data_IF_276306187799
#
_entry.id   IF_276306187799
#
_cell.length_a   1.000
_cell.length_b   1.000
_cell.length_c   1.000
_cell.angle_alpha   90.00
_cell.angle_beta   90.00
_cell.angle_gamma   90.00
#
_symmetry.space_group_name_H-M   'P 1'
#
loop_
_entity.id
_entity.type
_entity.pdbx_description
1 polymer ?
#
# COMPACT_ATOMS: atom_id res chain seq x y z
N UNK A 1 35.99 6.82 -11.61
CA UNK A 1 36.82 5.45 -11.00
C UNK A 1 36.10 4.97 -10.60
N UNK A 2 35.66 3.56 -10.87
CA UNK A 2 35.54 2.34 -9.99
C UNK A 2 34.19 2.42 -9.28
N UNK A 3 32.87 1.90 -9.48
CA UNK A 3 32.07 1.67 -9.05
C UNK A 3 32.71 0.01 -8.30
N UNK A 4 32.08 0.04 -7.20
CA UNK A 4 31.83 -1.41 -6.36
C UNK A 4 30.56 -2.09 -6.10
N UNK A 5 30.16 -2.49 -6.79
CA UNK A 5 28.94 -4.02 -6.83
C UNK A 5 29.24 -5.07 -5.26
N UNK A 6 27.90 -5.19 -4.18
CA UNK A 6 28.14 -6.18 -3.43
C UNK A 6 27.81 -7.30 -3.72
N UNK A 7 28.46 -8.46 -4.11
CA UNK A 7 28.10 -9.38 -4.80
C UNK A 7 27.71 -10.46 -3.34
N UNK A 8 26.32 -10.68 -3.66
CA UNK A 8 25.21 -11.44 -2.91
C UNK A 8 26.24 -13.18 -3.40
N UNK A 9 26.89 -13.73 -2.51
CA UNK A 9 26.96 -14.64 -2.94
C UNK A 9 26.01 -16.11 -2.73
N UNK A 10 25.79 -16.38 -4.08
CA UNK A 10 24.55 -17.89 -4.25
C UNK A 10 25.39 -18.92 -4.47
N UNK A 11 25.51 -19.60 -3.59
CA UNK A 11 25.98 -21.08 -3.11
C UNK A 11 24.96 -21.77 -4.15
N UNK A 12 25.71 -22.08 -5.44
CA UNK A 12 24.95 -22.84 -6.42
C UNK A 12 24.94 -23.77 -5.91
N UNK A 13 24.56 -25.23 -5.22
CA UNK A 13 24.58 -26.73 -5.42
C UNK A 13 24.42 -27.33 -6.67
N UNK A 14 25.18 -27.42 -7.47
CA UNK A 14 24.90 -28.25 -8.64
C UNK A 14 24.61 -29.50 -8.31
N UNK A 15 23.32 -29.79 -8.40
CA UNK A 15 23.63 -31.31 -8.40
C UNK A 15 23.96 -31.49 -9.90
N UNK A 16 24.81 -32.64 -9.99
CA UNK A 16 25.55 -32.69 -11.52
C UNK A 16 24.18 -34.16 -12.08
N UNK A 17 23.81 -33.28 -13.49
CA UNK A 17 22.94 -34.43 -14.02
C UNK A 17 23.54 -35.33 -14.55
N UNK A 18 23.65 -36.44 -13.88
CA UNK A 18 24.54 -37.68 -14.37
C UNK A 18 23.44 -38.46 -15.04
N UNK A 19 23.39 -37.96 -17.07
CA UNK A 19 22.98 -38.92 -17.97
C UNK A 19 23.54 -40.04 -17.78
N UNK A 20 22.19 -41.24 -18.12
CA UNK A 20 22.19 -42.69 -18.04
C UNK A 20 23.41 -42.62 -19.05
N UNK A 21 24.16 -43.79 -18.51
CA UNK A 21 25.47 -44.19 -19.07
C UNK A 21 26.77 -45.11 -17.90
N UNK A 22 26.23 -46.38 -18.12
CA UNK A 22 27.03 -47.44 -17.94
C UNK A 22 27.93 -47.26 -16.80
N UNK A 23 27.55 -47.49 -15.37
CA UNK A 23 28.61 -48.55 -15.24
C UNK A 23 27.51 -49.82 -14.46
N UNK A 24 28.75 -50.76 -14.26
CA UNK A 24 28.27 -51.89 -13.63
C UNK A 24 28.95 -51.65 -12.40
N UNK A 25 28.37 -51.76 -11.65
CA UNK A 25 28.90 -51.57 -10.29
C UNK A 25 28.00 -52.16 -9.41
N UNK A 26 28.10 -53.72 -9.30
CA UNK A 26 27.02 -54.37 -8.51
C UNK A 26 27.17 -54.29 -7.05
N UNK A 27 26.74 -53.18 -6.39
CA UNK A 27 26.31 -53.52 -5.23
C UNK A 27 25.33 -54.54 -4.85
N UNK A 28 26.09 -55.21 -4.30
CA UNK A 28 25.45 -56.71 -3.83
C UNK A 28 24.63 -56.47 -2.48
N UNK A 29 23.40 -56.30 -2.58
CA UNK A 29 22.32 -56.37 -1.47
C UNK A 29 22.37 -58.24 -1.30
N UNK A 30 23.02 -58.63 -0.04
CA UNK A 30 22.83 -59.96 0.09
C UNK A 30 21.93 -60.24 1.16
N UNK A 31 21.14 -61.28 0.99
CA UNK A 31 20.11 -61.93 2.15
C UNK A 31 20.67 -62.76 2.86
N UNK A 32 20.02 -62.93 3.98
CA UNK A 32 20.78 -63.17 5.01
C UNK A 32 21.33 -64.72 4.83
N UNK A 33 21.52 -64.86 4.33
CA UNK A 33 22.87 -66.23 3.99
C UNK A 33 23.78 -66.11 2.39
N UNK A 34 23.69 -64.15 2.50
CA UNK A 34 25.25 -65.02 1.51
C UNK A 34 24.48 -64.41 -0.09
N UNK A 35 23.45 -64.84 -0.46
CA UNK A 35 23.24 -64.80 -1.94
C UNK A 35 22.82 -63.31 -2.24
N UNK A 36 23.39 -62.82 -3.60
CA UNK A 36 23.12 -61.80 -4.39
C UNK A 36 21.84 -61.90 -5.02
N UNK A 37 21.21 -60.31 -4.53
CA UNK A 37 19.94 -59.96 -4.78
C UNK A 37 19.96 -59.07 -6.35
N UNK A 38 19.43 -60.08 -7.56
CA UNK A 38 19.82 -59.32 -9.32
C UNK A 38 19.19 -58.15 -9.05
N UNK A 39 19.81 -57.10 -9.07
CA UNK A 39 19.27 -55.50 -9.93
C UNK A 39 18.26 -55.43 -10.59
N UNK A 40 17.97 -56.71 -11.44
CA UNK A 40 16.81 -57.03 -12.27
C UNK A 40 15.36 -57.37 -11.65
N UNK A 41 15.24 -57.48 -10.11
CA UNK A 41 14.36 -57.82 -10.25
C UNK A 41 13.14 -56.37 -8.68
N UNK A 42 14.12 -55.54 -8.86
CA UNK A 42 13.47 -54.05 -8.16
C UNK A 42 12.71 -53.29 -9.05
N UNK A 43 10.95 -53.67 -8.16
CA UNK A 43 10.45 -52.55 -8.97
C UNK A 43 10.25 -51.65 -8.32
N UNK A 44 9.79 -50.23 -9.62
CA UNK A 44 10.47 -48.98 -9.18
C UNK A 44 9.14 -48.04 -9.51
N UNK A 45 8.65 -46.88 -8.66
CA UNK A 45 7.87 -46.33 -8.18
C UNK A 45 7.95 -44.88 -8.49
N UNK A 46 7.07 -43.86 -9.34
CA UNK A 46 7.18 -42.76 -9.60
C UNK A 46 6.90 -41.49 -8.63
N UNK A 47 7.00 -40.82 -7.69
CA UNK A 47 6.77 -39.75 -7.48
C UNK A 47 6.99 -38.66 -7.65
N UNK A 48 5.26 -37.99 -8.48
CA UNK A 48 5.06 -36.87 -9.39
C UNK A 48 4.62 -35.46 -8.22
N UNK A 49 5.26 -34.54 -8.45
CA UNK A 49 4.87 -33.21 -7.34
C UNK A 49 4.26 -32.66 -8.63
N UNK A 50 3.23 -32.48 -7.82
CA UNK A 50 2.17 -30.85 -8.25
C UNK A 50 2.39 -30.00 -7.13
N UNK A 51 2.83 -29.20 -7.76
CA UNK A 51 3.49 -27.81 -6.80
C UNK A 51 2.64 -26.65 -6.66
N UNK A 52 0.66 -27.02 -7.10
CA UNK A 52 -0.22 -25.90 -6.65
C UNK A 52 0.21 -24.75 -6.99
N UNK A 53 1.02 -24.15 -7.91
CA UNK A 53 1.14 -22.61 -8.23
C UNK A 53 2.08 -23.07 -7.74
N UNK A 54 3.14 -23.46 -6.77
CA UNK A 54 4.72 -23.21 -6.61
C UNK A 54 5.45 -23.54 -7.68
N UNK A 55 6.75 -23.26 -7.60
CA UNK A 55 7.97 -23.47 -8.23
C UNK A 55 7.95 -25.24 -8.97
N UNK A 56 7.96 -25.32 -10.20
CA UNK A 56 8.28 -26.66 -10.37
C UNK A 56 9.48 -27.75 -9.77
N UNK A 57 9.13 -28.92 -9.77
CA UNK A 57 9.91 -30.11 -8.48
C UNK A 57 9.92 -31.08 -9.75
N UNK A 58 11.24 -31.70 -10.08
CA UNK A 58 11.46 -32.62 -11.01
C UNK A 58 11.01 -34.01 -9.75
N UNK A 59 10.60 -35.09 -10.82
CA UNK A 59 9.65 -36.27 -10.11
C UNK A 59 11.51 -36.91 -9.62
N UNK A 60 10.92 -38.02 -9.11
CA UNK A 60 11.91 -39.13 -8.51
C UNK A 60 11.45 -40.19 -8.26
N UNK A 61 12.26 -41.03 -8.83
CA UNK A 61 11.94 -42.95 -8.59
C UNK A 61 12.23 -43.49 -7.29
N UNK A 62 11.41 -44.66 -6.40
CA UNK A 62 11.49 -45.27 -5.19
C UNK A 62 11.23 -46.77 -5.66
N UNK A 63 12.73 -47.41 -5.07
CA UNK A 63 12.22 -48.86 -5.31
C UNK A 63 11.04 -49.30 -4.12
N UNK A 64 10.29 -50.32 -4.41
CA UNK A 64 9.47 -50.60 -3.95
C UNK A 64 9.68 -50.96 -2.14
N UNK A 65 8.22 -50.55 -1.55
CA UNK A 65 8.50 -50.76 0.01
C UNK A 65 9.61 -50.57 0.54
N UNK A 66 10.23 -49.08 -0.08
CA UNK A 66 11.67 -48.33 0.81
C UNK A 66 10.67 -47.05 1.23
N UNK A 67 11.32 -46.59 1.94
CA UNK A 67 11.00 -45.24 2.64
C UNK A 67 11.81 -44.02 2.26
N UNK A 68 10.90 -43.18 2.25
CA UNK A 68 11.79 -42.13 1.37
C UNK A 68 11.55 -40.52 2.13
N UNK A 69 12.12 -39.43 1.66
CA UNK A 69 12.08 -38.02 2.78
C UNK A 69 12.32 -37.10 1.57
N UNK A 70 10.87 -36.42 1.40
CA UNK A 70 10.49 -35.44 0.86
C UNK A 70 11.38 -34.41 1.17
N UNK A 71 12.65 -33.95 0.73
CA UNK A 71 13.38 -33.24 0.94
C UNK A 71 13.34 -32.10 -0.15
N UNK A 72 12.49 -32.38 -1.61
CA UNK A 72 12.54 -30.39 -2.08
C UNK A 72 10.98 -29.77 -1.39
N UNK A 73 11.23 -28.47 -1.05
CA UNK A 73 10.41 -27.82 -0.84
C UNK A 73 10.22 -26.88 -1.80
N UNK A 74 8.68 -26.65 -2.45
CA UNK A 74 8.73 -25.64 -3.82
C UNK A 74 8.71 -23.80 -2.78
N UNK A 75 8.68 -23.28 -3.95
CA UNK A 75 8.60 -21.91 -3.47
C UNK A 75 7.07 -21.60 -3.74
N UNK A 76 6.86 -20.42 -3.26
CA UNK A 76 5.75 -19.78 -3.87
C UNK A 76 5.10 -18.42 -3.31
N UNK A 77 5.61 -17.40 -3.95
CA UNK A 77 5.14 -16.02 -3.28
C UNK A 77 3.96 -15.81 -2.79
N UNK A 78 4.32 -14.95 -1.21
CA UNK A 78 3.32 -14.82 -1.13
C UNK A 78 2.58 -15.93 0.23
N UNK A 79 2.92 -17.05 -0.16
CA UNK A 79 2.67 -18.32 0.94
C UNK A 79 3.91 -19.27 1.88
N UNK A 80 3.48 -19.56 2.97
CA UNK A 80 4.23 -20.99 3.22
C UNK A 80 4.06 -21.94 2.88
N UNK A 81 5.02 -22.76 2.81
CA UNK A 81 4.76 -24.03 2.10
C UNK A 81 4.23 -25.13 3.54
N UNK A 82 3.21 -25.82 3.55
CA UNK A 82 2.52 -26.42 4.52
C UNK A 82 2.78 -28.11 4.96
N UNK A 83 3.39 -28.49 3.70
CA UNK A 83 3.17 -30.16 3.49
C UNK A 83 2.96 -30.61 2.24
N UNK A 84 3.64 -31.93 2.09
CA UNK A 84 2.91 -32.44 0.80
C UNK A 84 1.45 -33.43 0.82
N UNK A 85 0.46 -33.58 0.15
CA UNK A 85 -0.70 -33.84 0.73
C UNK A 85 -0.93 -35.20 -0.72
N UNK A 86 -1.97 -35.67 0.18
CA UNK A 86 -2.24 -37.10 -0.73
C UNK A 86 -2.84 -36.85 -1.96
N UNK A 87 -4.18 -35.45 -1.75
CA UNK A 87 -4.80 -34.92 -3.35
C UNK A 87 -4.49 -33.50 -2.87
N UNK A 88 -5.15 -32.83 -4.16
CA UNK A 88 -5.47 -31.33 -4.30
C UNK A 88 -5.90 -30.51 -3.43
N UNK A 89 -7.12 -31.04 -2.65
CA UNK A 89 -8.08 -30.60 -1.37
C UNK A 89 -6.94 -30.59 -0.30
N UNK A 90 -5.93 -31.22 0.28
CA UNK A 90 -5.29 -31.26 1.09
C UNK A 90 -5.76 -32.11 2.12
N UNK A 91 -6.42 -33.00 1.98
CA UNK A 91 -7.53 -33.61 2.74
C UNK A 91 -6.69 -34.82 4.07
N UNK A 92 -5.05 -35.15 3.74
CA UNK A 92 -4.20 -35.56 4.40
C UNK A 92 -2.76 -35.50 4.08
N UNK A 93 -1.65 -35.02 4.56
CA UNK A 93 -0.38 -34.81 5.05
C UNK A 93 0.17 -36.42 4.47
N UNK A 94 0.60 -36.42 3.12
CA UNK A 94 1.68 -37.48 2.54
C UNK A 94 3.09 -37.63 3.34
N UNK A 95 3.14 -38.83 3.45
CA UNK A 95 4.59 -39.23 4.45
C UNK A 95 4.88 -40.06 3.54
N UNK A 96 6.46 -40.24 3.07
CA UNK A 96 6.95 -41.07 2.40
C UNK A 96 7.60 -42.16 3.04
N UNK A 97 7.47 -42.05 5.04
CA UNK A 97 8.10 -43.27 5.66
C UNK A 97 7.79 -44.61 5.42
N UNK A 98 6.68 -45.03 5.18
CA UNK A 98 6.15 -46.26 5.12
C UNK A 98 5.84 -47.00 4.33
N UNK A 99 7.00 -46.59 3.02
CA UNK A 99 7.59 -46.92 1.95
C UNK A 99 5.99 -46.73 1.22
N UNK A 100 6.67 -47.11 -0.80
CA UNK A 100 5.82 -46.86 -1.53
C UNK A 100 5.67 -48.38 -2.85
N UNK A 101 4.56 -48.57 -2.75
CA UNK A 101 4.20 -49.77 -3.61
C UNK A 101 3.24 -49.44 -5.16
N UNK A 102 3.12 -47.95 -5.50
CA UNK A 102 2.40 -47.77 -6.30
C UNK A 102 2.86 -46.24 -6.93
N UNK A 103 3.21 -45.87 -7.91
CA UNK A 103 3.78 -44.67 -8.16
C UNK A 103 1.97 -43.47 -7.92
N UNK A 104 2.83 -42.11 -7.11
CA UNK A 104 1.50 -41.49 -6.28
C UNK A 104 1.97 -39.92 -7.08
N UNK A 105 0.99 -39.25 -6.94
CA UNK A 105 1.38 -37.74 -6.83
C UNK A 105 0.69 -37.35 -5.99
N UNK A 106 1.76 -36.47 -5.05
CA UNK A 106 1.84 -35.62 -4.04
C UNK A 106 1.64 -33.97 -4.71
N UNK A 107 0.31 -33.37 -3.49
CA UNK A 107 0.28 -31.95 -3.69
C UNK A 107 1.01 -30.79 -2.71
N UNK A 108 1.22 -29.78 -3.09
CA UNK A 108 1.84 -28.59 -2.18
C UNK A 108 0.29 -28.58 -1.56
N UNK A 109 0.61 -28.39 -0.36
CA UNK A 109 -0.19 -27.09 0.30
C UNK A 109 0.37 -26.10 1.26
N UNK A 110 -0.45 -24.71 0.86
CA UNK A 110 0.19 -23.31 1.10
C UNK A 110 -0.61 -22.93 2.29
N UNK A 111 0.12 -21.66 2.94
CA UNK A 111 -1.03 -20.84 3.94
C UNK A 111 -0.43 -19.74 3.67
N UNK A 112 -1.07 -18.45 3.29
CA UNK A 112 -0.70 -17.20 2.93
C UNK A 112 -0.16 -16.65 3.48
N UNK A 113 0.73 -16.31 3.42
CA UNK A 113 1.73 -15.20 4.64
C UNK A 113 0.77 -14.09 5.14
N UNK A 114 1.52 -13.17 6.49
CA UNK A 114 0.68 -12.07 6.78
C UNK A 114 1.21 -10.86 6.66
N UNK A 115 0.83 -9.79 6.38
CA UNK A 115 1.85 -8.37 6.44
C UNK A 115 0.94 -7.35 7.18
N UNK A 116 1.68 -6.46 8.02
CA UNK A 116 1.45 -5.20 8.65
C UNK A 116 1.27 -4.30 7.16
N UNK A 117 -0.30 -3.28 7.60
CA UNK A 117 -0.68 -2.56 6.96
C UNK A 117 -1.31 -1.06 7.89
N UNK A 118 -0.50 -0.54 8.25
CA UNK A 118 -0.82 0.91 8.44
C UNK A 118 -0.55 2.06 7.64
N UNK A 119 -1.98 3.16 8.67
CA UNK A 119 -1.91 4.58 7.91
C UNK A 119 -1.83 5.28 8.58
N UNK A 120 -0.99 6.48 8.20
CA UNK A 120 -0.71 7.50 9.13
C UNK A 120 -0.94 8.62 8.34
N UNK A 121 -1.53 9.77 9.59
CA UNK A 121 -1.64 11.00 9.42
C UNK A 121 -0.59 12.43 10.29
N UNK A 122 0.46 12.34 9.35
CA UNK A 122 1.22 13.34 10.23
C UNK A 122 1.93 11.74 10.81
N UNK A 123 2.49 12.09 12.13
CA UNK A 123 3.14 11.27 12.85
C UNK A 123 2.27 10.21 13.69
N UNK A 124 0.87 10.47 13.41
CA UNK A 124 -0.53 9.84 14.18
C UNK A 124 -0.48 8.20 13.06
N UNK A 125 -0.46 7.57 13.95
CA UNK A 125 -0.99 6.09 13.61
C UNK A 125 -2.30 5.89 13.38
N UNK A 126 -3.42 6.08 12.31
CA UNK A 126 -5.10 6.35 12.72
C UNK A 126 -5.28 4.62 11.87
N UNK A 127 -4.82 3.83 11.70
CA UNK A 127 -5.62 2.20 11.63
C UNK A 127 -4.07 1.59 11.28
N UNK A 128 -4.45 0.51 12.34
CA UNK A 128 -3.40 -0.92 11.71
C UNK A 128 -4.12 -1.81 11.66
N UNK A 129 -3.72 -2.78 10.99
CA UNK A 129 -3.86 -4.20 10.88
C UNK A 129 -2.86 -4.99 9.78
N UNK A 130 -3.38 -6.54 10.08
CA UNK A 130 -2.57 -7.71 9.64
C UNK A 130 -3.53 -8.39 8.76
N UNK A 131 -2.59 -8.60 7.32
CA UNK A 131 -3.49 -8.94 6.22
C UNK A 131 -2.73 -10.05 5.66
N UNK A 132 -3.84 -11.21 5.14
CA UNK A 132 -3.04 -12.24 4.40
C UNK A 132 -2.66 -11.38 2.96
N UNK A 133 -1.58 -12.18 2.23
CA UNK A 133 -1.40 -11.98 0.68
C UNK A 133 -2.53 -12.02 0.05
N UNK A 134 -2.75 -11.19 -1.20
CA UNK A 134 -3.65 -10.67 -1.84
C UNK A 134 -5.36 -10.47 -1.36
N UNK A 135 -5.49 -10.17 0.25
CA UNK A 135 -6.51 -9.83 0.73
C UNK A 135 -6.95 -8.39 0.63
N UNK A 136 -8.21 -8.14 0.18
CA UNK A 136 -8.75 -7.16 -0.16
C UNK A 136 -7.98 -5.98 0.57
N UNK A 137 -7.54 -4.73 0.45
CA UNK A 137 -7.17 -3.14 1.07
C UNK A 137 -8.84 -2.70 1.46
N UNK A 138 -8.93 -2.42 2.43
CA UNK A 138 -10.14 -1.23 2.47
C UNK A 138 -8.91 0.27 3.42
N UNK A 139 -9.58 0.94 2.71
CA UNK A 139 -8.56 2.21 2.90
C UNK A 139 -9.72 3.13 3.90
N UNK A 140 -9.65 3.31 5.07
CA UNK A 140 -9.65 4.48 6.02
C UNK A 140 -10.31 5.45 5.69
N UNK A 141 -11.20 6.23 5.74
CA UNK A 141 -11.31 7.93 5.49
C UNK A 141 -10.68 8.86 6.29
N UNK A 142 -9.82 9.46 6.14
CA UNK A 142 -8.44 9.77 7.28
C UNK A 142 -9.45 11.11 7.84
N UNK A 143 -8.92 11.84 9.43
CA UNK A 143 -9.60 12.83 9.93
C UNK A 143 -9.43 13.77 8.98
N UNK A 144 -10.68 14.70 9.24
CA UNK A 144 -10.27 16.15 8.58
C UNK A 144 -9.71 16.87 9.00
N UNK A 145 -8.89 17.85 8.22
CA UNK A 145 -7.98 18.79 9.03
C UNK A 145 -8.51 20.53 8.35
N UNK A 146 -8.91 21.31 9.17
CA UNK A 146 -8.96 22.46 8.95
C UNK A 146 -7.88 23.15 7.72
N UNK A 147 -9.02 23.74 6.70
CA UNK A 147 -8.34 24.16 5.14
C UNK A 147 -7.66 23.40 4.78
N UNK A 148 -7.68 22.04 4.42
CA UNK A 148 -7.06 21.40 3.62
C UNK A 148 -7.97 20.25 3.47
N UNK A 149 -8.12 19.52 2.48
CA UNK A 149 -8.94 18.18 1.90
C UNK A 149 -7.50 17.05 1.76
N UNK A 150 -8.37 16.14 2.07
CA UNK A 150 -7.80 14.45 1.97
C UNK A 150 -7.49 14.57 0.34
N UNK A 151 -6.31 14.53 -0.18
CA UNK A 151 -6.00 14.04 -1.82
C UNK A 151 -5.95 12.52 -1.70
N UNK A 152 -5.33 11.92 -1.47
CA UNK A 152 -4.59 10.56 -1.73
C UNK A 152 -3.97 9.62 -0.61
N UNK A 153 -3.07 8.31 -0.67
CA UNK A 153 -2.56 8.02 0.37
C UNK A 153 -1.44 7.70 -0.56
N UNK A 154 -0.18 7.76 0.04
CA UNK A 154 1.07 7.35 -0.57
C UNK A 154 2.25 6.59 0.23
N UNK A 155 2.84 5.65 -0.58
CA UNK A 155 3.99 4.68 -0.07
C UNK A 155 5.35 5.06 -0.15
N UNK A 156 6.49 5.90 0.45
CA UNK A 156 7.93 6.89 0.26
C UNK A 156 7.45 7.35 -0.71
N UNK A 157 6.10 8.50 -0.08
CA UNK A 157 5.85 9.98 -1.28
C UNK A 157 5.26 9.20 -2.63
N UNK A 158 4.66 8.29 -3.09
CA UNK A 158 4.59 7.79 -4.37
C UNK A 158 3.40 7.13 -4.00
N UNK A 159 2.17 7.63 -4.77
CA UNK A 159 0.45 7.61 -4.61
C UNK A 159 0.65 5.53 -4.47
N UNK A 160 -0.15 5.87 -3.78
CA UNK A 160 -0.33 4.08 -3.79
C UNK A 160 -2.04 3.99 -3.78
N UNK A 161 -2.14 3.05 -4.55
CA UNK A 161 -3.48 2.80 -5.04
C UNK A 161 -3.70 1.05 -5.49
N UNK A 162 -3.29 0.60 -4.56
CA UNK A 162 -3.81 -1.40 -5.02
C UNK A 162 -4.81 -1.34 -3.78
N UNK A 163 -5.33 -2.20 -4.45
CA UNK A 163 -6.48 -2.86 -4.31
C UNK A 163 -6.32 -4.23 -3.08
N UNK A 164 -5.31 -4.90 -3.21
CA UNK A 164 -4.72 -6.45 -2.71
C UNK A 164 -3.71 -6.19 -1.50
N UNK A 165 -3.62 -6.93 -0.72
CA UNK A 165 -2.19 -6.68 -0.02
C UNK A 165 -1.05 -7.30 -0.78
N UNK A 166 0.03 -6.78 -0.70
CA UNK A 166 1.34 -7.02 -1.15
C UNK A 166 2.12 -8.29 -0.28
N UNK A 167 2.83 -8.64 -1.00
CA UNK A 167 4.28 -10.06 -0.10
C UNK A 167 5.02 -8.89 0.89
N UNK A 168 4.49 -7.77 1.30
CA UNK A 168 5.58 -7.06 2.37
C UNK A 168 4.87 -6.24 3.36
N UNK A 169 5.21 -5.52 3.87
CA UNK A 169 4.42 -4.94 5.32
C UNK A 169 4.32 -3.39 4.26
N UNK A 170 3.29 -2.72 4.20
CA UNK A 170 2.85 -1.98 3.83
C UNK A 170 2.74 -0.50 4.98
N UNK A 171 3.02 0.71 5.09
CA UNK A 171 2.82 1.55 5.65
C UNK A 171 2.37 3.09 4.69
N UNK A 172 1.53 3.26 4.48
CA UNK A 172 0.70 4.48 3.86
C UNK A 172 0.42 5.71 4.91
N UNK A 173 1.21 6.89 4.18
CA UNK A 173 0.47 8.65 4.46
C UNK A 173 -0.33 9.10 4.09
N UNK A 174 -1.01 10.26 4.47
CA UNK A 174 -2.72 10.13 3.92
C UNK A 174 -1.73 11.72 3.42
N UNK A 175 -2.08 12.21 2.18
CA UNK A 175 -1.51 13.30 1.48
C UNK A 175 -2.64 14.35 1.59
N UNK A 176 -2.82 15.61 1.76
CA UNK A 176 -4.32 16.80 2.09
C UNK A 176 -3.16 17.55 0.79
N UNK A 177 -4.43 17.97 0.04
CA UNK A 177 -4.31 19.55 -0.51
C UNK A 177 -4.53 20.77 0.05
N UNK A 178 -3.86 21.66 0.41
CA UNK A 178 -4.27 22.75 0.76
C UNK A 178 -6.05 23.14 0.06
N UNK A 179 -6.78 23.99 1.10
CA UNK A 179 -8.25 24.46 0.08
C UNK A 179 -7.61 26.05 -0.22
N UNK A 180 -8.25 26.33 -1.31
CA UNK A 180 -8.20 27.87 -1.43
C UNK A 180 -9.60 28.60 -1.10
N UNK A 181 -9.71 29.51 -0.76
CA UNK A 181 -10.74 30.39 -0.33
C UNK A 181 -10.44 32.05 -0.76
N UNK A 182 -11.40 32.60 -1.08
CA UNK A 182 -12.07 33.81 -1.25
C UNK A 182 -12.43 34.73 -0.50
N UNK A 183 -11.33 35.95 -0.09
CA UNK A 183 -12.18 37.46 0.32
C UNK A 183 -12.33 38.56 -0.71
N UNK A 184 -14.18 38.56 -0.42
CA UNK A 184 -14.70 39.44 -1.36
C UNK A 184 -14.89 40.76 -0.62
N UNK A 185 -14.08 41.57 -0.83
CA UNK A 185 -13.99 42.99 -0.18
C UNK A 185 -15.12 43.55 -1.06
N UNK A 186 -16.06 44.01 -0.36
CA UNK A 186 -17.48 45.43 -0.82
C UNK A 186 -17.26 46.74 0.10
N UNK A 187 -18.03 46.90 -0.71
CA UNK A 187 -18.13 48.71 0.05
C UNK A 187 -20.11 49.08 0.46
N UNK A 188 -20.08 50.15 1.12
CA UNK A 188 -21.64 50.63 1.67
C UNK A 188 -21.91 51.92 0.07
N UNK A 189 -20.59 52.13 -0.51
CA UNK A 189 -21.10 53.09 -1.53
C UNK A 189 -21.27 52.73 -2.70
N UNK A 190 -22.33 52.97 -3.61
CA UNK A 190 -21.89 52.79 -4.83
C UNK A 190 -21.13 53.33 -5.61
N UNK A 191 -20.26 52.68 -6.39
CA UNK A 191 -19.04 52.63 -7.27
C UNK A 191 -19.40 53.50 -8.77
N UNK A 192 -20.88 52.68 -9.05
CA UNK A 192 -21.32 52.88 -10.37
C UNK A 192 -22.30 52.44 -10.18
N UNK A 193 -23.46 53.29 -10.41
CA UNK A 193 -24.52 52.64 -10.77
C UNK A 193 -24.92 51.31 -11.37
N UNK A 194 -24.27 51.12 -12.46
CA UNK A 194 -24.27 49.79 -12.70
C UNK A 194 -23.26 48.55 -12.70
N UNK A 195 -22.16 49.18 -11.93
CA UNK A 195 -20.96 47.75 -11.31
C UNK A 195 -21.13 47.37 -9.95
N UNK A 196 -21.22 46.12 -9.19
CA UNK A 196 -21.29 45.52 -8.42
C UNK A 196 -20.72 46.42 -6.68
N UNK A 197 -20.95 46.70 -5.74
CA UNK A 197 -20.30 46.79 -4.41
C UNK A 197 -18.52 46.43 -4.79
N UNK A 198 -18.44 45.94 -5.04
CA UNK A 198 -16.99 45.10 -4.89
C UNK A 198 -16.35 45.22 -5.51
N UNK A 199 -14.73 45.68 -4.37
CA UNK A 199 -13.41 46.23 -4.20
C UNK A 199 -13.02 45.39 -4.80
N UNK A 200 -12.28 44.00 -4.15
CA UNK A 200 -11.47 43.36 -4.26
C UNK A 200 -11.59 41.73 -3.80
N UNK A 201 -11.50 40.82 -4.84
CA UNK A 201 -11.41 39.42 -4.75
C UNK A 201 -10.02 38.29 -4.19
N UNK A 202 -9.53 38.30 -2.83
CA UNK A 202 -8.41 38.18 -2.66
C UNK A 202 -8.47 36.61 -2.40
N UNK A 203 -7.64 35.46 -2.99
CA UNK A 203 -8.20 34.13 -2.79
C UNK A 203 -6.39 33.94 -1.41
N UNK A 204 -6.60 33.14 -0.51
CA UNK A 204 -6.41 32.96 0.23
C UNK A 204 -6.38 31.41 0.99
N UNK A 205 -5.22 30.98 1.66
CA UNK A 205 -5.37 29.75 2.63
C UNK A 205 -5.00 29.46 3.71
N UNK A 206 -4.88 28.65 4.49
CA UNK A 206 -5.24 28.36 5.98
C UNK A 206 -3.47 28.66 6.43
N UNK A 207 -2.66 28.85 5.34
CA UNK A 207 -1.33 28.84 5.55
C UNK A 207 -0.92 30.31 4.74
N UNK A 208 -2.10 30.91 4.44
CA UNK A 208 -1.83 32.39 4.18
C UNK A 208 -1.91 33.65 5.35
N UNK A 209 -1.06 34.54 5.41
CA UNK A 209 -1.29 35.62 6.66
C UNK A 209 -1.70 36.42 5.52
N UNK A 210 -2.60 36.89 5.96
CA UNK A 210 -3.72 38.15 5.63
C UNK A 210 -3.41 39.41 6.56
N UNK A 211 -3.02 40.68 5.79
CA UNK A 211 -2.99 41.83 6.37
C UNK A 211 -4.36 42.69 6.03
N UNK A 212 -4.22 43.42 7.03
CA UNK A 212 -5.20 44.71 6.70
C UNK A 212 -4.61 45.83 5.44
N UNK A 213 -5.29 45.92 4.55
CA UNK A 213 -5.13 46.84 3.40
C UNK A 213 -4.70 47.67 3.94
N UNK A 214 -3.33 48.40 3.68
CA UNK A 214 -2.26 49.83 4.21
C UNK A 214 -3.01 51.05 3.81
N UNK A 215 -4.40 50.92 2.97
CA UNK A 215 -4.82 52.20 2.75
C UNK A 215 -6.63 51.79 2.72
N UNK A 216 -7.60 52.29 3.07
CA UNK A 216 -8.84 52.07 2.27
C UNK A 216 -8.85 52.89 1.16
N UNK A 217 -9.61 52.43 0.28
CA UNK A 217 -10.22 53.25 -0.99
C UNK A 217 -10.74 54.63 -0.66
N UNK A 218 -9.64 55.90 -0.95
CA UNK A 218 -10.50 57.43 -1.19
C UNK A 218 -11.56 57.39 -2.23
N UNK A 219 -12.49 57.75 -1.46
CA UNK A 219 -13.95 57.87 -2.08
C UNK A 219 -14.51 59.14 -2.01
N UNK A 220 -14.25 59.92 -3.10
CA UNK A 220 -14.68 61.21 -3.16
C UNK A 220 -16.08 61.89 -2.52
N UNK A 221 -15.95 62.67 -0.91
CA UNK A 221 -17.02 63.33 -1.01
C UNK A 221 -17.42 61.87 0.58
N UNK A 222 -16.46 60.91 0.86
CA UNK A 222 -17.11 59.75 1.97
C UNK A 222 -15.91 59.77 2.86
N UNK A 223 -15.68 59.92 4.35
CA UNK A 223 -14.75 59.15 5.11
C UNK A 223 -14.43 57.30 5.48
N UNK A 224 -13.61 57.04 5.22
CA UNK A 224 -13.47 55.56 5.40
C UNK A 224 -13.57 55.24 7.40
N UNK A 225 -14.63 54.41 7.60
CA UNK A 225 -14.50 53.90 8.92
C UNK A 225 -14.03 52.58 9.26
N UNK A 226 -13.58 51.48 8.27
CA UNK A 226 -13.55 50.62 8.60
C UNK A 226 -13.75 49.23 7.76
N UNK A 227 -13.15 48.46 8.11
CA UNK A 227 -13.38 46.98 8.17
C UNK A 227 -14.63 45.99 9.00
N UNK A 228 -15.28 45.39 8.05
CA UNK A 228 -16.39 44.75 9.16
C UNK A 228 -16.89 43.45 8.34
N UNK A 229 -17.02 42.59 9.19
CA UNK A 229 -17.89 41.09 8.53
C UNK A 229 -19.63 41.11 8.13
N UNK A 230 -20.04 42.19 8.61
CA UNK A 230 -21.12 42.06 8.17
C UNK A 230 -21.50 43.88 7.30
N UNK A 231 -22.63 43.88 6.78
CA UNK A 231 -22.70 45.26 5.80
C UNK A 231 -23.19 46.16 6.86
N UNK A 232 -23.80 45.84 7.91
CA UNK A 232 -24.15 47.24 9.22
C UNK A 232 -22.98 47.99 9.81
N UNK A 233 -22.19 47.26 9.67
CA UNK A 233 -20.83 47.93 10.52
C UNK A 233 -20.57 47.16 11.84
N UNK A 234 -21.53 46.55 12.16
CA UNK A 234 -21.57 45.88 13.88
C UNK A 234 -20.38 45.17 14.14
N UNK A 235 -19.68 44.57 13.59
CA UNK A 235 -18.74 43.09 13.87
C UNK A 235 -17.63 43.83 13.09
N UNK A 236 -16.63 44.09 13.63
CA UNK A 236 -15.50 44.48 12.86
C UNK A 236 -14.56 43.33 12.49
N UNK A 237 -13.98 43.49 11.33
CA UNK A 237 -13.44 42.07 10.19
C UNK A 237 -11.80 41.95 11.26
N UNK A 238 -11.68 40.77 11.60
CA UNK A 238 -9.84 40.28 11.97
C UNK A 238 -8.85 39.88 11.64
N UNK A 239 -8.41 40.60 11.02
CA UNK A 239 -7.22 39.93 9.79
C UNK A 239 -6.26 39.09 10.56
N UNK A 240 -6.40 39.24 11.99
CA UNK A 240 -5.39 38.31 12.78
C UNK A 240 -5.69 36.88 12.61
N UNK A 241 -7.23 36.63 12.44
CA UNK A 241 -7.42 35.08 12.16
C UNK A 241 -8.06 34.67 11.03
N UNK A 242 -7.32 34.34 10.02
CA UNK A 242 -8.30 33.89 8.64
C UNK A 242 -9.43 33.39 9.21
N UNK A 243 -10.61 33.93 8.70
CA UNK A 243 -11.99 33.36 8.89
C UNK A 243 -12.10 31.91 7.43
N UNK A 244 -12.81 31.01 8.78
CA UNK A 244 -13.42 29.67 7.78
C UNK A 244 -14.45 29.86 6.96
N UNK A 245 -14.49 29.82 5.89
CA UNK A 245 -16.26 30.10 5.29
C UNK A 245 -16.84 28.82 5.81
N UNK A 246 -18.16 28.80 5.81
CA UNK A 246 -19.11 27.46 5.60
C UNK A 246 -18.63 27.35 4.14
N UNK A 247 -19.46 25.87 3.86
CA UNK A 247 -19.20 25.12 2.70
C UNK A 247 -19.43 26.16 1.01
N UNK A 248 -19.64 27.59 1.17
CA UNK A 248 -19.18 28.35 -0.21
C UNK A 248 -17.68 28.80 -0.34
N UNK A 249 -17.03 28.85 0.01
CA UNK A 249 -15.65 29.00 0.59
C UNK A 249 -15.23 30.80 0.43
N UNK A 250 -16.30 31.42 0.39
CA UNK A 250 -16.57 33.27 0.29
C UNK A 250 -16.65 33.85 1.60
N UNK A 251 -15.55 34.70 2.29
CA UNK A 251 -16.02 35.36 2.84
C UNK A 251 -15.97 36.63 2.88
N UNK A 252 -17.43 37.70 2.94
CA UNK A 252 -17.73 38.54 2.53
C UNK A 252 -16.42 40.18 4.01
N UNK A 253 -15.99 40.82 3.16
CA UNK A 253 -15.32 41.54 4.04
C UNK A 253 -16.17 43.47 3.50
N UNK A 254 -16.68 44.53 4.65
CA UNK A 254 -17.01 45.57 4.45
C UNK A 254 -16.47 46.73 4.55
N UNK A 255 -16.04 47.54 3.57
CA UNK A 255 -15.17 48.48 3.48
C UNK A 255 -16.64 49.55 3.64
N UNK A 256 -16.44 49.73 5.32
CA UNK A 256 -17.65 50.83 5.09
C UNK A 256 -17.58 52.57 5.47
N UNK A 257 -17.92 53.06 4.86
CA UNK A 257 -17.68 54.59 4.82
C UNK A 257 -19.08 55.78 4.86
N UNK A 258 -19.01 57.08 5.63
CA UNK A 258 -20.07 57.89 5.77
C UNK A 258 -20.16 58.72 5.26
N UNK A 259 -21.11 59.86 4.91
CA UNK A 259 -20.68 60.67 4.32
C UNK A 259 -20.48 62.27 4.89
N UNK A 260 -19.16 62.52 3.96
CA UNK A 260 -18.64 63.85 4.53
C UNK A 260 -19.96 64.90 4.93
N UNK A 261 -20.16 65.32 5.61
CA UNK A 261 -21.23 66.62 6.15
C UNK A 261 -20.93 67.87 5.71
N UNK A 262 -19.93 68.18 4.86
CA UNK A 262 -19.56 69.56 4.57
C UNK A 262 -19.59 69.98 2.90
N UNK A 263 -20.59 69.21 2.33
CA UNK A 263 -21.23 70.03 1.39
C UNK A 263 -22.50 70.47 1.19
#
# INVERSE_FOLDING_TARGET
>A
MKRWFAGFMLFFFTVSLSACGLFGGSDDIRDGRGGRVPADDVTWHTVTFDSQGGSAIDQYMVSEGSGFILSQVPTRRGYTFTGWYVDAQGSALFSGAEGLYDSVTVYAGWSAMTYNLLFFVGDAVIYSGAYGYEDVITYPDPPAKLGRDFSHWTRNDQTFNRSRMPDEDVTLTAVYSVREYHLSFSTNVPLDPFEPFMLADIPYTIDTVIEAPEAAPLIEGWTFVGFFADPEGDIPFDFSQPPFPDEAGLIPVWALYTLDESH
#
